data_IF_453500884095
#
_entry.id   IF_453500884095
#
_cell.length_a   1.000
_cell.length_b   1.000
_cell.length_c   1.000
_cell.angle_alpha   90.00
_cell.angle_beta   90.00
_cell.angle_gamma   90.00
#
_symmetry.space_group_name_H-M   'P 1'
#
loop_
_entity.id
_entity.type
_entity.pdbx_description
1 polymer ?
#
# COMPACT_ATOMS: atom_id res chain seq x y z
N UNK A 1 34.77 1.15 21.26
CA UNK A 1 33.53 -0.13 20.87
C UNK A 1 33.71 -1.01 21.86
N UNK A 2 32.07 -0.71 22.43
CA UNK A 2 32.30 -2.47 23.18
C UNK A 2 32.15 -3.52 22.53
N UNK A 3 33.39 -4.62 22.97
CA UNK A 3 34.39 -5.68 22.17
C UNK A 3 32.74 -7.06 22.25
N UNK A 4 32.92 -7.26 20.71
CA UNK A 4 31.30 -8.18 20.82
C UNK A 4 31.87 -9.73 21.42
N UNK A 5 30.86 -10.25 22.02
CA UNK A 5 31.06 -11.44 22.43
C UNK A 5 31.29 -12.92 21.32
N UNK A 6 32.23 -13.81 21.87
CA UNK A 6 32.57 -14.36 21.24
C UNK A 6 33.00 -16.04 21.81
N UNK A 7 32.90 -16.95 21.26
CA UNK A 7 33.07 -18.36 21.61
C UNK A 7 34.60 -18.43 21.50
N UNK A 8 35.22 -18.43 22.74
CA UNK A 8 36.97 -18.84 22.81
C UNK A 8 37.05 -20.26 22.81
N UNK A 9 36.48 -20.98 23.67
CA UNK A 9 36.64 -22.35 24.08
C UNK A 9 34.96 -22.70 24.32
N UNK A 10 35.39 -24.39 23.57
CA UNK A 10 34.19 -25.58 23.67
C UNK A 10 34.18 -27.15 23.43
N UNK A 11 34.06 -27.55 25.15
CA UNK A 11 34.39 -28.83 25.17
C UNK A 11 32.34 -29.33 25.31
N UNK A 12 32.13 -30.74 24.57
CA UNK A 12 31.18 -31.26 24.45
C UNK A 12 31.40 -32.80 24.38
N UNK A 13 30.72 -33.13 25.42
CA UNK A 13 30.75 -34.77 25.49
C UNK A 13 29.29 -35.67 25.67
N UNK A 14 29.30 -36.76 25.18
CA UNK A 14 27.80 -37.51 25.36
C UNK A 14 27.12 -37.14 24.50
N UNK A 15 26.88 -36.02 23.22
CA UNK A 15 25.78 -35.44 23.03
C UNK A 15 25.57 -36.00 21.17
N UNK A 16 24.30 -36.40 21.43
CA UNK A 16 23.69 -36.96 19.93
C UNK A 16 25.09 -38.05 19.30
N UNK A 17 25.63 -37.51 18.24
CA UNK A 17 26.96 -38.80 18.04
C UNK A 17 28.28 -37.93 18.13
N UNK A 18 28.46 -37.27 18.82
CA UNK A 18 30.20 -37.01 19.91
C UNK A 18 29.80 -37.59 20.67
N UNK A 19 30.86 -37.81 21.07
CA UNK A 19 32.10 -38.92 22.14
C UNK A 19 32.52 -37.71 23.18
N UNK A 20 33.63 -37.19 22.49
CA UNK A 20 34.46 -36.33 23.03
C UNK A 20 34.80 -35.36 22.09
N UNK A 21 34.26 -33.87 22.26
CA UNK A 21 34.78 -32.66 21.08
C UNK A 21 35.50 -31.81 21.79
N UNK A 22 36.43 -31.33 21.46
CA UNK A 22 37.28 -29.61 22.59
C UNK A 22 37.43 -29.01 20.98
N UNK A 23 37.42 -27.82 20.78
CA UNK A 23 37.31 -26.57 19.97
C UNK A 23 37.36 -25.66 20.46
N UNK A 24 38.74 -25.22 20.02
CA UNK A 24 39.24 -23.81 19.88
C UNK A 24 38.86 -22.62 19.07
N UNK A 25 37.74 -22.33 18.45
CA UNK A 25 37.58 -21.49 17.21
C UNK A 25 38.17 -20.44 17.03
N UNK A 26 38.48 -19.91 15.91
CA UNK A 26 39.25 -18.63 15.17
C UNK A 26 38.89 -17.24 15.95
N UNK A 27 39.17 -16.28 16.23
CA UNK A 27 38.71 -15.09 17.02
C UNK A 27 37.80 -14.39 16.21
N UNK A 28 38.15 -14.37 15.00
CA UNK A 28 37.74 -13.61 13.90
C UNK A 28 37.74 -14.55 12.87
N UNK A 29 36.68 -14.33 11.70
CA UNK A 29 37.12 -15.25 10.71
C UNK A 29 35.85 -16.40 10.62
N UNK A 30 36.55 -17.95 9.89
CA UNK A 30 35.62 -18.84 9.48
C UNK A 30 36.50 -19.91 10.16
N UNK A 31 35.56 -20.90 10.82
CA UNK A 31 36.25 -22.33 11.56
C UNK A 31 35.35 -22.89 10.79
N UNK A 32 35.76 -23.60 10.20
CA UNK A 32 35.08 -24.91 8.97
C UNK A 32 34.86 -26.25 10.28
N UNK A 33 34.06 -26.89 10.76
CA UNK A 33 34.20 -28.49 11.18
C UNK A 33 34.11 -29.13 9.78
N UNK A 34 35.00 -29.76 9.43
CA UNK A 34 34.96 -30.69 8.46
C UNK A 34 34.86 -32.28 9.04
N UNK A 35 34.36 -33.05 7.86
CA UNK A 35 33.78 -34.49 8.36
C UNK A 35 33.35 -35.44 7.22
N UNK A 36 33.48 -36.42 7.03
CA UNK A 36 31.64 -37.27 6.51
C UNK A 36 30.42 -36.99 6.87
N UNK A 37 29.69 -37.42 6.00
CA UNK A 37 28.21 -37.59 6.96
C UNK A 37 28.01 -38.20 7.90
N UNK A 38 27.14 -38.46 8.67
CA UNK A 38 26.74 -39.08 10.36
C UNK A 38 27.92 -39.11 11.01
N UNK A 39 29.39 -38.15 10.97
CA UNK A 39 30.27 -38.10 11.77
C UNK A 39 30.11 -36.83 12.90
N UNK A 40 29.24 -36.47 13.08
CA UNK A 40 28.95 -35.35 14.09
C UNK A 40 28.59 -34.25 14.36
N UNK A 41 29.55 -33.43 13.05
CA UNK A 41 29.37 -32.29 12.95
C UNK A 41 28.34 -31.02 12.94
N UNK A 42 26.96 -31.52 12.84
CA UNK A 42 25.81 -30.78 13.13
C UNK A 42 25.56 -31.02 14.22
N UNK A 43 26.27 -32.42 14.78
CA UNK A 43 26.01 -31.97 16.58
C UNK A 43 27.00 -31.17 17.05
N UNK A 44 27.67 -30.44 16.37
CA UNK A 44 28.25 -29.33 17.31
C UNK A 44 27.82 -28.20 17.21
N UNK A 45 27.22 -28.23 15.74
CA UNK A 45 26.25 -26.51 16.11
C UNK A 45 24.97 -26.83 16.95
N UNK A 46 24.38 -27.92 16.82
CA UNK A 46 23.55 -28.22 17.73
C UNK A 46 23.77 -28.19 19.46
N UNK A 47 25.28 -28.47 19.49
CA UNK A 47 25.17 -28.44 21.19
C UNK A 47 25.38 -27.14 21.61
N UNK A 48 26.35 -26.25 20.34
CA UNK A 48 26.07 -24.69 20.35
C UNK A 48 24.94 -24.06 21.06
N UNK A 49 24.20 -24.34 20.04
CA UNK A 49 22.85 -23.58 19.99
C UNK A 49 22.08 -24.15 21.31
N UNK A 50 22.26 -25.21 21.33
CA UNK A 50 21.35 -25.71 23.42
C UNK A 50 21.80 -25.18 24.17
N UNK A 51 23.52 -25.15 24.35
CA UNK A 51 24.33 -24.87 25.04
C UNK A 51 23.54 -22.92 25.60
N UNK A 52 23.56 -22.51 24.50
CA UNK A 52 23.41 -20.95 24.69
C UNK A 52 21.99 -20.54 24.28
N UNK A 53 21.26 -21.21 23.61
CA UNK A 53 19.35 -20.99 23.49
C UNK A 53 18.88 -21.22 24.08
N UNK A 54 19.19 -22.02 24.80
CA UNK A 54 17.84 -22.60 25.83
C UNK A 54 17.67 -23.65 25.85
N UNK A 55 16.23 -24.44 26.23
CA UNK A 55 15.74 -25.87 26.04
C UNK A 55 14.92 -25.56 24.41
N UNK A 56 14.59 -24.41 24.02
CA UNK A 56 14.32 -24.26 22.66
C UNK A 56 15.00 -24.95 21.60
N UNK A 57 16.38 -24.62 21.97
CA UNK A 57 16.86 -25.96 20.78
C UNK A 57 17.92 -27.19 21.76
N UNK A 58 16.84 -27.70 22.91
CA UNK A 58 17.05 -28.56 23.16
C UNK A 58 16.61 -30.07 22.37
N UNK A 59 17.83 -31.17 21.61
CA UNK A 59 17.54 -32.44 20.93
C UNK A 59 16.22 -33.09 21.49
N UNK A 60 15.63 -33.36 21.12
CA UNK A 60 14.79 -34.92 21.29
C UNK A 60 15.01 -36.01 22.18
N UNK A 61 16.11 -36.04 21.67
CA UNK A 61 17.00 -36.90 22.31
C UNK A 61 18.54 -36.21 22.28
N UNK A 62 18.87 -35.56 23.73
CA UNK A 62 20.09 -35.37 23.32
C UNK A 62 21.75 -36.37 24.46
N UNK A 63 21.11 -36.93 24.60
CA UNK A 63 22.27 -38.36 25.26
C UNK A 63 22.54 -39.11 23.75
N UNK A 64 23.82 -39.30 23.85
CA UNK A 64 24.58 -40.58 22.61
C UNK A 64 24.19 -41.74 22.82
N UNK A 65 23.57 -41.97 21.80
CA UNK A 65 23.16 -43.31 21.85
C UNK A 65 24.35 -44.50 22.02
N UNK A 66 23.41 -45.19 23.18
CA UNK A 66 24.29 -46.20 24.28
C UNK A 66 24.95 -45.98 24.77
N UNK A 67 25.23 -44.34 25.18
CA UNK A 67 25.93 -43.73 26.30
C UNK A 67 24.93 -44.27 27.51
N UNK A 68 25.04 -44.40 28.88
CA UNK A 68 24.93 -44.06 30.17
C UNK A 68 25.47 -43.15 31.02
N UNK A 69 26.05 -42.22 30.46
CA UNK A 69 26.52 -41.22 30.81
C UNK A 69 26.23 -39.89 30.59
N UNK A 70 25.62 -38.76 31.22
CA UNK A 70 24.67 -37.65 30.74
C UNK A 70 25.50 -37.14 29.82
N UNK A 71 24.95 -35.41 29.15
CA UNK A 71 25.30 -35.02 27.98
C UNK A 71 26.01 -33.78 29.07
N UNK A 72 27.46 -33.73 28.79
CA UNK A 72 27.97 -32.45 29.40
C UNK A 72 28.41 -31.39 28.14
N UNK A 73 28.28 -30.22 28.35
CA UNK A 73 28.71 -29.02 27.55
C UNK A 73 29.54 -27.77 28.68
N UNK A 74 30.55 -27.89 27.93
CA UNK A 74 31.43 -26.42 28.42
C UNK A 74 31.72 -25.32 27.73
N UNK A 75 31.38 -24.36 27.52
CA UNK A 75 31.62 -22.77 26.97
C UNK A 75 31.95 -21.90 27.28
N UNK A 76 33.11 -21.69 27.38
CA UNK A 76 33.83 -20.13 27.51
C UNK A 76 34.04 -19.03 26.94
N UNK A 77 33.15 -18.21 26.79
CA UNK A 77 32.82 -16.72 26.14
C UNK A 77 33.94 -15.57 25.89
N UNK A 78 34.42 -15.03 24.96
CA UNK A 78 35.16 -14.42 24.73
C UNK A 78 35.87 -13.26 26.46
N UNK A 79 34.51 -12.98 26.67
CA UNK A 79 34.16 -12.24 28.29
C UNK A 79 34.81 -12.65 29.39
N UNK A 80 34.79 -13.90 29.32
CA UNK A 80 34.90 -14.94 30.87
C UNK A 80 33.65 -15.37 31.04
N UNK A 81 32.30 -15.54 30.31
CA UNK A 81 31.58 -16.11 30.72
C UNK A 81 31.72 -17.68 30.63
N UNK A 82 31.28 -18.52 31.10
CA UNK A 82 31.12 -20.14 31.17
C UNK A 82 29.81 -20.44 31.48
N UNK A 83 29.52 -20.92 30.68
CA UNK A 83 27.99 -22.02 30.17
C UNK A 83 28.46 -23.45 30.54
N UNK A 84 27.73 -23.83 31.48
CA UNK A 84 27.72 -25.79 31.76
C UNK A 84 26.65 -26.05 31.44
N UNK A 85 26.05 -27.14 30.73
CA UNK A 85 25.16 -28.15 30.94
C UNK A 85 25.50 -29.54 31.59
N UNK A 86 25.34 -29.80 32.70
CA UNK A 86 25.92 -30.90 33.00
C UNK A 86 24.87 -31.56 34.12
N UNK A 87 24.77 -33.12 34.69
CA UNK A 87 24.21 -33.72 35.21
C UNK A 87 22.67 -34.59 34.33
N UNK A 88 22.11 -35.42 34.83
CA UNK A 88 21.27 -36.10 34.52
C UNK A 88 19.87 -35.70 34.05
N UNK A 89 19.96 -33.97 33.87
CA UNK A 89 18.90 -33.06 33.66
C UNK A 89 19.57 -32.18 32.35
N UNK A 90 21.26 -32.03 32.39
CA UNK A 90 21.38 -31.44 31.83
C UNK A 90 21.45 -29.85 31.96
N UNK A 91 21.28 -29.65 33.53
CA UNK A 91 20.84 -28.45 33.81
C UNK A 91 21.47 -27.20 33.57
N UNK A 92 21.27 -26.14 33.48
CA UNK A 92 22.10 -25.24 32.78
C UNK A 92 22.65 -24.22 34.27
N UNK A 93 24.27 -23.66 34.02
CA UNK A 93 24.65 -22.78 35.27
C UNK A 93 25.28 -21.88 34.50
N UNK A 94 25.33 -20.95 34.39
CA UNK A 94 26.16 -19.60 33.99
C UNK A 94 26.77 -19.15 35.24
N UNK A 95 27.93 -19.16 34.80
CA UNK A 95 28.96 -18.18 35.86
C UNK A 95 29.71 -17.51 35.11
N UNK A 96 29.66 -16.07 35.84
CA UNK A 96 30.24 -14.71 34.78
C UNK A 96 31.64 -14.92 35.56
N UNK A 97 33.02 -13.61 34.85
CA UNK A 97 34.19 -13.46 35.22
C UNK A 97 34.18 -13.58 36.90
N UNK A 98 33.59 -12.65 37.45
CA UNK A 98 33.36 -12.45 38.96
C UNK A 98 32.94 -13.99 40.00
N UNK A 99 32.41 -14.61 39.37
CA UNK A 99 32.02 -16.11 39.71
C UNK A 99 30.82 -16.00 40.64
N UNK A 100 30.03 -15.15 40.01
CA UNK A 100 28.18 -15.17 40.14
C UNK A 100 27.45 -16.08 38.95
N UNK A 101 26.54 -16.29 39.89
CA UNK A 101 25.78 -17.22 39.00
C UNK A 101 25.09 -16.31 38.00
N UNK A 102 24.73 -16.56 36.99
CA UNK A 102 23.95 -16.09 35.75
C UNK A 102 22.08 -17.22 35.29
N UNK A 103 21.43 -16.64 34.47
CA UNK A 103 20.80 -17.73 34.22
C UNK A 103 20.44 -17.38 32.54
N UNK A 104 19.35 -17.82 31.96
CA UNK A 104 19.57 -18.16 30.74
C UNK A 104 19.26 -16.27 30.05
N UNK A 105 18.37 -15.59 30.70
CA UNK A 105 18.34 -14.37 30.52
C UNK A 105 19.54 -13.42 30.44
N UNK A 106 20.27 -13.69 31.28
CA UNK A 106 21.60 -13.30 31.22
C UNK A 106 22.45 -13.38 29.63
N UNK A 107 22.52 -14.80 28.95
CA UNK A 107 22.97 -15.20 28.52
C UNK A 107 22.22 -14.16 26.74
N UNK A 108 20.74 -14.24 26.95
CA UNK A 108 19.82 -13.64 25.77
C UNK A 108 20.25 -12.15 25.67
N UNK A 109 20.94 -11.84 26.52
CA UNK A 109 21.66 -10.58 26.00
C UNK A 109 22.66 -10.12 25.44
N UNK A 110 23.35 -11.16 25.20
CA UNK A 110 24.46 -11.31 24.33
C UNK A 110 24.65 -12.22 23.52
N UNK A 111 23.73 -13.44 23.23
CA UNK A 111 23.16 -14.31 22.41
C UNK A 111 22.25 -14.30 21.46
N UNK A 112 22.14 -13.72 20.45
CA UNK A 112 21.01 -13.25 19.21
C UNK A 112 20.39 -14.75 18.96
N UNK A 113 19.29 -15.40 18.98
CA UNK A 113 18.63 -16.44 18.65
C UNK A 113 18.80 -16.84 16.51
N UNK A 114 18.71 -15.51 16.26
CA UNK A 114 19.15 -15.64 14.89
C UNK A 114 20.76 -16.28 14.49
N UNK A 115 21.48 -15.77 15.56
CA UNK A 115 22.89 -16.20 15.33
C UNK A 115 23.13 -17.20 15.44
N UNK A 116 22.23 -18.40 16.43
CA UNK A 116 22.16 -19.79 16.96
C UNK A 116 21.47 -20.52 15.45
N UNK A 117 20.97 -20.39 14.60
CA UNK A 117 20.27 -21.24 13.85
C UNK A 117 19.64 -20.15 12.48
N UNK A 118 21.06 -19.78 11.85
CA UNK A 118 20.78 -18.46 10.45
C UNK A 118 20.47 -19.48 9.59
N UNK A 119 20.36 -20.83 9.43
CA UNK A 119 19.51 -21.68 8.44
C UNK A 119 18.29 -21.72 8.51
N UNK A 120 17.42 -21.25 9.50
CA UNK A 120 16.37 -21.06 9.32
C UNK A 120 15.53 -19.67 9.17
N UNK A 121 16.09 -18.82 9.27
CA UNK A 121 16.51 -17.51 8.66
C UNK A 121 16.43 -17.69 7.01
N UNK A 122 17.50 -18.23 6.38
CA UNK A 122 17.43 -18.66 5.16
C UNK A 122 16.55 -19.31 4.36
N UNK A 123 15.89 -19.75 5.26
CA UNK A 123 14.47 -20.86 4.54
C UNK A 123 13.25 -20.25 4.67
N UNK A 124 13.10 -19.26 5.63
CA UNK A 124 11.64 -18.28 5.68
C UNK A 124 11.15 -17.23 3.92
N UNK A 125 10.47 -17.10 4.56
CA UNK A 125 10.05 -16.46 3.13
C UNK A 125 10.56 -15.10 3.03
N UNK A 126 10.45 -14.19 1.27
CA UNK A 126 10.61 -13.27 1.38
C UNK A 126 10.53 -11.93 2.08
N UNK A 127 8.88 -12.62 2.18
CA UNK A 127 8.61 -11.34 2.87
C UNK A 127 9.11 -11.22 4.93
N UNK A 128 9.00 -12.37 5.75
CA UNK A 128 9.45 -12.77 6.88
C UNK A 128 10.33 -12.01 6.71
N UNK A 129 11.59 -12.21 6.18
CA UNK A 129 12.76 -11.52 6.23
C UNK A 129 12.86 -10.31 6.15
N UNK A 130 12.10 -9.76 5.61
CA UNK A 130 11.86 -8.25 4.98
C UNK A 130 11.50 -7.77 6.42
N UNK A 131 10.41 -8.44 6.74
CA UNK A 131 9.52 -7.82 8.02
C UNK A 131 10.44 -7.96 9.12
N UNK A 132 11.18 -8.90 9.08
CA UNK A 132 12.23 -9.13 10.41
C UNK A 132 13.36 -7.92 10.34
N UNK A 133 13.93 -7.54 9.01
CA UNK A 133 15.07 -6.40 8.87
C UNK A 133 13.83 -5.07 9.40
N UNK A 134 12.72 -4.94 8.74
CA UNK A 134 12.27 -3.70 8.85
C UNK A 134 11.92 -3.09 10.31
N UNK A 135 11.42 -4.43 11.57
CA UNK A 135 11.47 -4.77 12.31
C UNK A 135 12.72 -3.96 13.50
N UNK A 136 14.08 -5.04 12.92
CA UNK A 136 15.23 -4.78 13.34
C UNK A 136 15.66 -3.02 13.37
N UNK A 137 15.02 -2.28 12.44
CA UNK A 137 15.82 -0.71 12.27
C UNK A 137 14.52 -0.25 13.02
N UNK A 138 13.42 -0.29 13.16
CA UNK A 138 12.58 0.21 13.96
C UNK A 138 11.41 1.21 13.01
N UNK A 139 11.75 1.22 11.30
CA UNK A 139 11.17 1.64 10.61
C UNK A 139 9.69 0.60 10.29
N UNK A 140 9.36 -0.51 10.89
CA UNK A 140 8.50 -1.22 10.44
C UNK A 140 6.96 -0.95 10.51
N UNK A 141 6.88 0.02 11.89
CA UNK A 141 5.81 0.61 12.41
C UNK A 141 5.17 1.09 10.82
N UNK A 142 5.83 2.27 11.28
CA UNK A 142 5.94 3.37 10.17
C UNK A 142 5.72 3.42 8.74
N UNK A 143 6.59 2.16 8.02
CA UNK A 143 6.22 1.50 6.82
C UNK A 143 5.09 0.85 6.66
N UNK A 144 4.28 0.16 7.73
CA UNK A 144 3.40 -0.31 7.77
C UNK A 144 1.88 0.48 7.72
N UNK A 145 2.11 1.42 8.65
CA UNK A 145 1.11 2.58 8.15
C UNK A 145 0.84 3.30 6.98
N UNK A 146 2.44 3.35 5.97
CA UNK A 146 2.31 4.11 5.05
C UNK A 146 1.95 3.53 3.77
N UNK A 147 2.47 1.91 3.69
CA UNK A 147 1.50 1.20 3.27
C UNK A 147 -0.25 0.75 2.90
N UNK A 148 -0.61 1.03 4.69
CA UNK A 148 -2.16 0.84 4.50
C UNK A 148 -2.72 2.30 4.13
N UNK A 149 -2.14 3.15 3.97
CA UNK A 149 -2.34 4.75 3.85
C UNK A 149 -2.30 5.07 2.09
N UNK A 150 -1.07 4.12 1.49
CA UNK A 150 -1.07 4.03 -0.01
C UNK A 150 -2.46 2.84 -0.22
N UNK A 151 -2.35 1.73 0.21
CA UNK A 151 -3.66 0.95 -0.08
C UNK A 151 -5.35 1.36 -0.09
N UNK A 152 -5.09 2.50 1.00
CA UNK A 152 -6.65 3.48 1.13
C UNK A 152 -6.57 4.53 -0.07
N UNK A 153 -6.21 5.10 -0.41
CA UNK A 153 -5.46 6.38 -1.34
C UNK A 153 -5.91 5.84 -2.71
N UNK A 154 -5.27 4.34 -2.97
CA UNK A 154 -5.50 3.00 -4.50
C UNK A 154 -6.77 2.92 -4.58
N UNK A 155 -7.29 2.53 -3.19
CA UNK A 155 -8.73 2.08 -3.42
C UNK A 155 -9.67 3.20 -3.82
N UNK A 156 -9.37 4.47 -2.75
CA UNK A 156 -10.11 6.10 -3.49
C UNK A 156 -9.87 6.14 -4.27
N UNK A 157 -8.91 6.11 -5.06
CA UNK A 157 -8.60 6.43 -6.72
C UNK A 157 -9.66 5.57 -7.66
N UNK A 158 -9.82 4.03 -7.38
CA UNK A 158 -10.25 3.20 -8.19
C UNK A 158 -11.49 3.64 -8.26
N UNK A 159 -12.58 3.69 -7.13
CA UNK A 159 -13.53 4.16 -7.41
C UNK A 159 -14.05 5.80 -7.98
N UNK A 160 -12.91 6.54 -7.64
CA UNK A 160 -13.02 7.77 -8.46
C UNK A 160 -12.53 7.98 -9.74
N UNK A 161 -11.81 7.29 -10.55
CA UNK A 161 -11.92 6.81 -11.83
C UNK A 161 -12.87 5.91 -12.27
N UNK A 162 -13.59 4.76 -11.74
CA UNK A 162 -14.56 4.53 -12.40
C UNK A 162 -16.12 5.61 -12.16
N UNK A 163 -16.03 6.50 -11.05
CA UNK A 163 -16.99 7.08 -11.58
C UNK A 163 -16.79 8.31 -12.07
N UNK A 164 -16.01 8.96 -12.60
CA UNK A 164 -15.26 9.94 -13.80
C UNK A 164 -15.04 8.79 -15.20
N UNK A 165 -15.46 8.32 -15.43
CA UNK A 165 -15.22 7.40 -16.65
C UNK A 165 -16.92 7.40 -16.95
N UNK A 166 -17.54 7.03 -15.92
CA UNK A 166 -19.55 7.23 -15.78
C UNK A 166 -19.91 8.26 -16.40
N UNK A 167 -19.29 9.18 -15.51
CA UNK A 167 -19.77 10.79 -16.04
C UNK A 167 -19.24 11.19 -16.99
N UNK A 168 -17.67 10.75 -17.33
CA UNK A 168 -17.69 11.20 -19.39
C UNK A 168 -18.48 10.64 -20.22
N UNK A 169 -18.72 9.37 -20.00
CA UNK A 169 -20.04 8.62 -20.72
C UNK A 169 -21.38 8.94 -20.97
N UNK A 170 -21.78 9.46 -19.93
CA UNK A 170 -22.93 10.33 -19.44
C UNK A 170 -23.09 11.78 -19.81
N UNK A 171 -21.84 12.32 -19.82
CA UNK A 171 -22.05 13.43 -20.51
C UNK A 171 -21.95 13.58 -21.84
N UNK A 172 -21.05 12.55 -22.69
CA UNK A 172 -20.76 12.15 -23.88
C UNK A 172 -22.45 11.96 -24.51
N UNK A 173 -23.41 11.00 -24.40
CA UNK A 173 -24.76 10.81 -24.23
C UNK A 173 -25.95 11.56 -24.39
N UNK A 174 -25.35 12.95 -23.73
CA UNK A 174 -26.01 14.08 -23.57
C UNK A 174 -26.52 14.61 -25.22
N UNK A 175 -27.89 14.96 -25.34
CA UNK A 175 -27.93 16.03 -26.34
C UNK A 175 -27.33 17.30 -26.42
N UNK A 176 -27.09 17.63 -27.89
CA UNK A 176 -26.24 18.94 -28.07
C UNK A 176 -26.63 19.17 -29.10
N UNK A 177 -26.98 20.67 -28.85
CA UNK A 177 -27.84 21.33 -29.72
C UNK A 177 -26.93 22.43 -30.11
N UNK A 178 -26.02 22.83 -31.54
CA UNK A 178 -25.11 23.66 -32.18
C UNK A 178 -25.85 24.92 -32.10
N UNK A 179 -26.83 25.07 -32.93
CA UNK A 179 -27.38 26.01 -33.54
C UNK A 179 -28.55 26.62 -31.49
N UNK A 180 -28.08 26.50 -30.56
CA UNK A 180 -29.18 27.22 -29.65
C UNK A 180 -28.41 28.43 -29.30
N UNK A 181 -28.80 29.38 -28.56
CA UNK A 181 -28.52 30.24 -28.11
C UNK A 181 -27.37 30.14 -26.41
N UNK A 182 -26.65 30.53 -26.03
CA UNK A 182 -26.15 30.52 -24.68
C UNK A 182 -27.05 30.86 -23.60
N UNK A 183 -27.74 31.58 -23.57
CA UNK A 183 -28.51 31.98 -22.58
C UNK A 183 -30.74 31.44 -22.95
N UNK A 184 -30.84 31.45 -22.11
CA UNK A 184 -32.52 31.76 -22.01
C UNK A 184 -33.33 32.80 -22.75
N UNK A 185 -33.91 32.47 -23.16
CA UNK A 185 -35.04 33.69 -24.19
C UNK A 185 -35.94 33.66 -23.74
N UNK A 186 -35.83 35.37 -22.62
CA UNK A 186 -37.20 34.63 -22.03
C UNK A 186 -38.54 35.58 -23.24
N UNK A 187 -39.78 35.05 -22.49
CA UNK A 187 -40.82 35.04 -23.40
C UNK A 187 -41.72 36.14 -22.86
N UNK A 188 -41.17 36.67 -21.06
CA UNK A 188 -42.19 38.08 -20.95
C UNK A 188 -42.78 38.79 -21.21
N UNK A 189 -42.15 39.61 -22.51
CA UNK A 189 -42.00 40.71 -22.99
C UNK A 189 -43.33 40.32 -24.17
N UNK A 190 -43.17 39.17 -24.93
CA UNK A 190 -43.79 38.94 -26.03
C UNK A 190 -45.79 38.08 -25.52
N UNK A 191 -45.49 37.72 -24.33
CA UNK A 191 -46.26 36.92 -23.25
C UNK A 191 -47.97 38.60 -22.95
N UNK A 192 -46.57 39.63 -22.48
CA UNK A 192 -47.62 40.71 -22.20
C UNK A 192 -48.07 41.90 -23.54
N UNK A 193 -47.53 41.35 -25.25
CA UNK A 193 -47.77 42.21 -25.82
C UNK A 193 -49.05 41.08 -26.49
N UNK A 194 -49.19 39.73 -26.72
CA UNK A 194 -50.56 38.88 -26.58
C UNK A 194 -51.74 39.40 -25.57
N UNK A 195 -51.45 39.77 -24.95
CA UNK A 195 -52.56 40.10 -23.56
C UNK A 195 -52.82 41.00 -23.86
N UNK A 196 -52.19 41.99 -24.49
CA UNK A 196 -52.51 43.65 -24.29
C UNK A 196 -53.23 43.46 -25.97
N UNK A 197 -53.25 42.65 -27.19
CA UNK A 197 -53.90 42.65 -28.19
C UNK A 197 -55.39 41.95 -28.24
N UNK A 198 -55.01 41.24 -27.22
CA UNK A 198 -56.32 39.63 -26.86
C UNK A 198 -57.26 41.24 -25.86
N UNK A 199 -57.02 41.73 -24.63
CA UNK A 199 -57.83 42.75 -24.68
C UNK A 199 -58.35 44.09 -25.40
N UNK A 200 -57.49 44.51 -26.63
CA UNK A 200 -58.19 45.79 -27.62
C UNK A 200 -59.13 44.40 -28.17
N UNK A 201 -58.73 43.05 -29.24
CA UNK A 201 -59.80 42.53 -29.67
C UNK A 201 -61.20 42.18 -28.98
N UNK A 202 -61.05 42.39 -27.65
CA UNK A 202 -62.09 41.82 -26.82
C UNK A 202 -63.12 43.24 -26.60
N UNK A 203 -62.80 44.44 -26.55
CA UNK A 203 -63.41 46.07 -26.75
C UNK A 203 -63.95 46.09 -27.99
N UNK A 204 -63.19 45.95 -29.17
CA UNK A 204 -63.80 45.75 -30.40
C UNK A 204 -64.86 44.69 -30.82
N UNK A 205 -64.82 43.94 -30.09
CA UNK A 205 -65.78 42.67 -30.63
C UNK A 205 -67.27 43.18 -29.86
N UNK A 206 -66.89 43.96 -28.33
CA UNK A 206 -67.84 44.53 -27.90
C UNK A 206 -69.20 45.85 -28.51
N UNK A 207 -67.97 46.59 -29.01
CA UNK A 207 -68.88 47.47 -29.98
C UNK A 207 -68.95 47.46 -31.03
N UNK A 208 -68.73 45.97 -31.88
CA UNK A 208 -69.33 45.77 -32.89
C UNK A 208 -70.73 45.43 -32.41
N UNK A 209 -71.13 44.62 -31.56
CA UNK A 209 -72.33 43.80 -30.82
C UNK A 209 -73.00 45.14 -30.24
N UNK A 210 -72.29 46.35 -29.74
CA UNK A 210 -73.32 47.63 -29.77
C UNK A 210 -73.89 48.02 -30.82
N UNK A 211 -72.97 48.41 -31.92
CA UNK A 211 -73.68 49.17 -33.13
C UNK A 211 -74.91 48.38 -33.78
N UNK A 212 -74.63 46.76 -33.50
CA UNK A 212 -75.34 45.84 -34.56
C UNK A 212 -76.94 46.31 -33.46
N UNK A 213 -76.68 46.11 -32.54
CA UNK A 213 -77.87 46.41 -31.23
C UNK A 213 -78.60 47.82 -31.46
N UNK A 214 -77.65 48.75 -31.47
CA UNK A 214 -78.19 50.24 -31.73
C UNK A 214 -79.05 50.45 -33.42
N UNK A 215 -78.23 50.08 -34.34
CA UNK A 215 -78.78 50.04 -35.44
C UNK A 215 -80.53 49.29 -35.60
N UNK A 216 -80.81 47.72 -34.92
CA UNK A 216 -81.50 47.20 -35.10
C UNK A 216 -82.36 48.22 -34.05
N UNK A 217 -82.52 49.28 -33.14
CA UNK A 217 -83.33 49.79 -32.55
C UNK A 217 -83.84 50.83 -33.25
N UNK A 218 -82.44 52.09 -34.09
CA UNK A 218 -82.84 52.73 -34.72
C UNK A 218 -83.69 52.08 -35.89
N UNK A 219 -83.67 50.52 -36.63
CA UNK A 219 -84.67 50.58 -37.59
C UNK A 219 -85.65 50.60 -37.28
N UNK A 220 -86.29 50.50 -36.37
CA UNK A 220 -87.52 49.85 -35.30
C UNK A 220 -87.96 51.24 -35.11
N UNK A 221 -87.17 52.23 -34.75
CA UNK A 221 -87.74 53.45 -34.44
C UNK A 221 -88.07 54.08 -36.00
N UNK A 222 -87.18 53.81 -36.73
CA UNK A 222 -87.38 54.23 -37.97
C UNK A 222 -89.00 53.92 -38.68
N UNK A 223 -89.16 52.44 -38.38
CA UNK A 223 -91.00 52.28 -38.44
C UNK A 223 -91.87 52.81 -37.75
N UNK A 224 -91.22 52.41 -36.57
CA UNK A 224 -92.29 53.57 -36.11
C UNK A 224 -92.45 55.13 -35.73
N UNK A 225 -91.69 55.88 -36.31
CA UNK A 225 -91.41 57.05 -37.22
C UNK A 225 -92.64 57.13 -38.55
N UNK A 226 -92.38 56.04 -39.00
CA UNK A 226 -92.77 56.18 -40.07
C UNK A 226 -94.38 55.88 -40.59
N UNK A 227 -95.11 54.84 -39.36
CA UNK A 227 -96.11 54.77 -39.36
C UNK A 227 -96.25 55.99 -38.35
N UNK A 228 -95.99 56.85 -37.63
CA UNK A 228 -96.24 57.81 -37.40
C UNK A 228 -96.45 59.13 -37.85
N UNK A 229 -95.30 58.98 -38.94
CA UNK A 229 -94.99 60.06 -40.58
C UNK A 229 -96.54 59.72 -41.34
N UNK A 230 -96.79 58.82 -41.34
CA UNK A 230 -98.07 58.50 -42.15
C UNK A 230 -99.60 59.22 -41.10
N UNK A 231 -99.45 59.28 -39.77
CA UNK A 231 -100.14 59.87 -38.92
C UNK A 231 -100.03 61.54 -38.86
N UNK A 232 -98.87 61.76 -39.15
CA UNK A 232 -98.45 63.22 -39.24
C UNK A 232 -98.71 64.17 -40.58
N UNK A 233 -98.63 63.14 -41.55
CA UNK A 233 -98.82 63.36 -42.65
C UNK A 233 -100.36 64.31 -42.96
N UNK A 234 -101.03 63.46 -42.66
CA UNK A 234 -102.21 64.11 -42.77
C UNK A 234 -102.88 65.25 -41.35
N UNK A 235 -101.12 65.94 -40.77
CA UNK A 235 -101.50 66.66 -39.83
C UNK A 235 -100.27 67.89 -40.41
N UNK A 236 -99.40 67.23 -41.55
CA UNK A 236 -98.40 67.81 -41.88
C UNK A 236 -98.64 69.26 -43.34
N UNK A 237 -99.93 68.86 -43.57
CA UNK A 237 -100.55 69.75 -44.75
C UNK A 237 -100.82 71.16 -44.00
N UNK A 238 -100.61 70.54 -42.68
CA UNK A 238 -100.99 72.19 -41.78
C UNK A 238 -99.74 72.87 -41.09
N UNK A 239 -98.33 71.84 -41.49
CA UNK A 239 -96.96 72.42 -40.25
C UNK A 239 -96.42 72.71 -41.67
N UNK A 240 -96.09 73.01 -42.86
CA UNK A 240 -94.92 73.35 -43.79
C UNK A 240 -94.42 74.02 -43.76
N UNK A 241 -94.44 74.79 -42.83
CA UNK A 241 -94.34 76.47 -42.62
C UNK A 241 -93.48 76.74 -41.78
N UNK A 242 -92.54 75.87 -41.08
CA UNK A 242 -91.57 75.96 -40.31
C UNK A 242 -90.52 74.61 -40.12
N UNK A 243 -89.46 74.82 -40.88
CA UNK A 243 -88.12 75.31 -41.53
C UNK A 243 -87.28 75.19 -40.81
N UNK A 244 -86.61 74.34 -41.34
CA UNK A 244 -85.05 74.22 -42.45
C UNK A 244 -83.91 74.74 -40.69
N UNK A 245 -83.93 73.98 -39.93
CA UNK A 245 -82.64 73.89 -39.14
C UNK A 245 -82.48 72.36 -38.52
N UNK A 246 -81.50 71.56 -39.25
CA UNK A 246 -80.87 70.43 -38.55
C UNK A 246 -80.03 69.63 -39.23
N UNK A 247 -79.42 69.87 -40.82
CA UNK A 247 -78.55 69.27 -41.12
C UNK A 247 -77.29 69.44 -40.47
N UNK A 248 -76.69 68.65 -39.63
CA UNK A 248 -75.32 68.39 -39.73
C UNK A 248 -74.99 67.14 -38.65
N UNK A 249 -74.95 65.76 -38.93
CA UNK A 249 -74.11 64.46 -38.15
C UNK A 249 -74.35 63.38 -38.98
N UNK A 250 -73.22 63.01 -39.78
CA UNK A 250 -72.84 61.74 -40.03
C UNK A 250 -71.83 61.46 -40.56
N UNK A 251 -70.80 61.26 -39.37
CA UNK A 251 -69.34 60.87 -39.84
C UNK A 251 -69.35 59.53 -39.37
N UNK A 252 -68.40 58.81 -40.37
CA UNK A 252 -68.69 57.20 -40.81
C UNK A 252 -67.75 56.67 -39.78
N UNK A 253 -68.01 55.24 -39.41
CA UNK A 253 -67.82 54.41 -38.73
C UNK A 253 -67.15 53.50 -39.93
N UNK A 254 -65.82 53.80 -39.94
CA UNK A 254 -65.12 52.91 -40.79
C UNK A 254 -63.23 52.83 -40.35
N UNK A 255 -63.04 52.56 -38.92
CA UNK A 255 -62.12 52.60 -38.76
C UNK A 255 -61.76 51.83 -37.57
N UNK A 256 -61.92 50.65 -37.58
CA UNK A 256 -61.75 49.35 -36.69
C UNK A 256 -61.24 47.93 -37.69
N UNK A 257 -59.28 47.76 -37.61
CA UNK A 257 -59.23 46.54 -38.09
C UNK A 257 -58.79 45.66 -36.83
N UNK A 258 -58.98 44.38 -36.82
CA UNK A 258 -58.41 43.27 -35.20
C UNK A 258 -56.90 43.37 -36.02
N UNK A 259 -56.19 43.30 -34.93
CA UNK A 259 -55.24 42.76 -34.97
C UNK A 259 -54.62 41.05 -35.22
N UNK A 260 -54.26 40.51 -35.60
CA UNK A 260 -54.17 38.93 -35.39
C UNK A 260 -52.68 38.48 -34.65
N UNK A 261 -53.06 37.64 -33.43
CA UNK A 261 -52.20 36.85 -32.37
C UNK A 261 -51.04 35.92 -33.28
N UNK A 262 -51.45 35.56 -34.71
CA UNK A 262 -51.05 34.39 -35.04
C UNK A 262 -49.38 34.47 -35.53
N UNK A 263 -48.84 35.35 -35.33
CA UNK A 263 -47.07 35.58 -35.31
C UNK A 263 -46.56 35.72 -34.52
N UNK A 264 -47.40 36.29 -32.92
CA UNK A 264 -46.97 36.25 -32.05
C UNK A 264 -46.88 34.60 -31.03
N UNK A 265 -47.80 34.02 -31.80
CA UNK A 265 -48.38 32.49 -30.94
C UNK A 265 -46.89 31.71 -31.86
N UNK A 266 -46.36 31.79 -32.69
CA UNK A 266 -46.03 31.23 -33.26
C UNK A 266 -44.27 31.64 -32.53
N UNK A 267 -44.19 33.27 -32.45
CA UNK A 267 -42.60 33.23 -32.21
C UNK A 267 -42.79 32.79 -30.81
N UNK A 268 -44.18 32.58 -29.83
CA UNK A 268 -43.85 32.00 -28.62
C UNK A 268 -43.31 30.47 -28.47
N UNK A 269 -43.83 30.12 -29.51
CA UNK A 269 -43.78 28.25 -29.14
C UNK A 269 -42.39 28.05 -30.45
N UNK A 270 -41.39 29.28 -31.03
CA UNK A 270 -40.15 28.81 -31.43
C UNK A 270 -39.48 29.36 -29.91
N UNK A 271 -39.77 30.22 -29.01
CA UNK A 271 -38.99 30.44 -28.05
C UNK A 271 -38.60 29.34 -26.88
N UNK A 272 -39.90 28.60 -27.33
CA UNK A 272 -39.75 27.64 -25.90
C UNK A 272 -39.16 26.47 -26.39
N UNK A 273 -39.43 26.38 -27.66
CA UNK A 273 -38.40 24.97 -28.61
C UNK A 273 -36.86 25.27 -28.39
N UNK A 274 -36.53 26.83 -28.73
CA UNK A 274 -34.97 27.33 -28.76
C UNK A 274 -34.79 26.88 -26.95
N UNK A 275 -35.30 27.42 -26.19
CA UNK A 275 -35.35 27.28 -24.50
C UNK A 275 -35.27 25.11 -24.48
N UNK A 276 -35.67 24.82 -24.82
CA UNK A 276 -35.75 23.31 -24.21
C UNK A 276 -34.19 22.64 -24.71
N UNK A 277 -34.19 23.45 -26.46
CA UNK A 277 -32.95 23.25 -26.70
C UNK A 277 -31.54 24.04 -25.66
N UNK A 278 -31.64 24.91 -25.18
CA UNK A 278 -30.56 25.59 -24.31
C UNK A 278 -30.48 24.78 -22.55
N UNK A 279 -31.56 24.37 -22.54
CA UNK A 279 -31.82 23.47 -21.27
C UNK A 279 -30.90 22.01 -21.84
N UNK A 280 -31.24 21.66 -22.21
CA UNK A 280 -30.37 20.23 -22.62
C UNK A 280 -28.33 20.84 -23.07
N UNK A 281 -28.38 21.52 -23.48
CA UNK A 281 -27.07 22.23 -23.66
C UNK A 281 -26.51 22.38 -22.40
N UNK A 282 -26.99 23.30 -21.43
CA UNK A 282 -26.45 23.51 -20.05
C UNK A 282 -26.47 22.67 -19.13
N UNK A 283 -28.03 21.03 -19.22
CA UNK A 283 -27.56 19.91 -18.97
C UNK A 283 -25.95 18.99 -19.09
N UNK A 284 -25.90 18.93 -20.49
CA UNK A 284 -24.62 18.55 -21.02
C UNK A 284 -23.67 19.60 -20.42
N UNK A 285 -23.22 20.41 -20.51
CA UNK A 285 -22.17 21.68 -19.74
C UNK A 285 -21.99 21.47 -18.44
N UNK A 286 -22.89 21.32 -17.39
CA UNK A 286 -22.73 20.47 -16.17
C UNK A 286 -22.44 19.32 -16.13
N UNK A 287 -23.12 18.04 -16.70
CA UNK A 287 -22.71 16.95 -16.67
C UNK A 287 -20.82 17.04 -17.63
N UNK A 288 -20.55 17.44 -18.07
CA UNK A 288 -19.10 17.80 -18.21
C UNK A 288 -17.74 18.20 -17.24
N UNK A 289 -18.75 19.65 -16.52
CA UNK A 289 -17.74 20.33 -15.08
C UNK A 289 -17.81 18.99 -14.25
N UNK A 290 -19.54 18.33 -13.86
CA UNK A 290 -18.93 16.99 -13.03
C UNK A 290 -18.00 16.43 -13.28
N UNK A 291 -17.47 15.79 -14.44
CA UNK A 291 -16.73 14.56 -14.99
C UNK A 291 -15.45 15.53 -14.95
N UNK A 292 -15.07 16.55 -15.16
CA UNK A 292 -14.20 17.18 -15.17
C UNK A 292 -13.79 17.14 -13.52
N UNK A 293 -14.24 17.52 -12.51
CA UNK A 293 -14.79 17.72 -11.48
C UNK A 293 -13.72 16.40 -10.77
N UNK A 294 -14.57 15.01 -11.19
CA UNK A 294 -13.68 13.51 -10.81
C UNK A 294 -12.50 13.82 -11.30
N UNK A 295 -11.70 14.00 -12.68
CA UNK A 295 -10.81 13.70 -13.21
C UNK A 295 -9.69 14.43 -12.38
N UNK A 296 -9.88 15.69 -11.64
CA UNK A 296 -9.15 16.78 -10.30
C UNK A 296 -9.20 15.89 -9.57
N UNK A 297 -9.72 15.27 -9.09
CA UNK A 297 -9.85 14.55 -8.10
C UNK A 297 -8.76 13.04 -8.20
N UNK A 298 -9.19 12.56 -9.08
CA UNK A 298 -8.35 11.40 -9.52
C UNK A 298 -6.59 11.87 -9.63
N UNK A 299 -6.33 12.75 -10.99
CA UNK A 299 -5.18 13.88 -10.36
C UNK A 299 -4.59 13.83 -9.66
N UNK A 300 -5.09 14.64 -8.63
CA UNK A 300 -4.75 14.52 -7.18
C UNK A 300 -4.94 13.71 -5.99
N UNK A 301 -5.27 12.70 -6.14
CA UNK A 301 -5.08 10.89 -5.57
C UNK A 301 -3.92 10.77 -6.04
N UNK A 302 -3.52 10.89 -7.35
CA UNK A 302 -2.35 10.06 -7.66
C UNK A 302 -1.12 10.99 -7.35
N UNK A 303 -1.02 11.87 -7.49
CA UNK A 303 -0.06 12.67 -6.76
C UNK A 303 0.21 12.83 -5.52
N UNK A 304 -1.13 12.42 -4.25
CA UNK A 304 -0.45 11.46 -2.71
C UNK A 304 -0.45 10.45 -2.75
N UNK A 305 -0.93 9.26 -4.04
CA UNK A 305 -0.11 8.06 -4.00
C UNK A 305 1.54 8.32 -4.22
N UNK A 306 1.69 9.13 -5.34
CA UNK A 306 2.98 9.22 -5.37
C UNK A 306 3.75 9.72 -4.32
N UNK A 307 3.50 10.83 -3.41
CA UNK A 307 3.74 11.15 -2.61
C UNK A 307 3.86 10.19 -1.46
N UNK A 308 3.24 9.83 -0.96
CA UNK A 308 3.52 8.52 -0.23
C UNK A 308 4.32 7.42 -0.57
N UNK A 309 4.45 7.33 -1.81
CA UNK A 309 5.76 6.21 -2.45
C UNK A 309 6.85 6.84 -2.38
N UNK A 310 7.12 7.76 -2.62
CA UNK A 310 8.25 9.06 -2.11
C UNK A 310 8.64 8.57 -0.54
N UNK A 311 7.83 9.15 0.54
CA UNK A 311 7.86 9.22 2.06
C UNK A 311 8.23 7.29 2.30
N UNK A 312 7.97 6.48 1.44
CA UNK A 312 8.81 5.10 1.71
C UNK A 312 9.57 4.67 1.20
N UNK A 313 9.92 5.05 0.42
CA UNK A 313 11.59 5.09 -0.50
C UNK A 313 12.66 6.01 0.76
N UNK A 314 12.37 7.54 1.09
CA UNK A 314 12.78 7.99 1.66
C UNK A 314 13.13 7.11 3.09
N UNK A 315 11.89 6.80 3.76
CA UNK A 315 12.32 5.97 5.04
C UNK A 315 13.09 4.82 4.82
N UNK A 316 13.09 4.53 3.85
CA UNK A 316 13.62 3.27 3.25
C UNK A 316 15.08 3.43 3.26
N UNK A 317 15.95 4.89 2.69
CA UNK A 317 17.20 5.33 2.47
C UNK A 317 17.57 5.70 3.52
N UNK A 318 16.54 6.33 4.11
CA UNK A 318 17.25 6.90 5.94
C UNK A 318 18.06 5.94 6.86
N UNK A 319 16.83 4.30 6.67
CA UNK A 319 17.10 3.58 7.37
C UNK A 319 18.77 2.85 7.14
N UNK A 320 19.15 3.50 8.68
CA UNK A 320 20.80 2.50 8.62
C UNK A 320 20.41 0.92 8.70
N UNK A 321 20.57 0.82 7.19
CA UNK A 321 20.63 -0.60 6.94
C UNK A 321 21.68 -1.66 7.43
N UNK A 322 22.39 -2.30 8.04
CA UNK A 322 23.18 -3.49 7.88
C UNK A 322 24.18 -3.72 6.93
N UNK A 323 24.03 -3.46 5.42
CA UNK A 323 24.73 -3.64 4.30
C UNK A 323 24.77 -2.67 3.48
N UNK A 324 25.65 -1.75 2.86
CA UNK A 324 25.86 -1.44 2.06
C UNK A 324 25.09 -2.02 0.71
N UNK A 325 24.55 -1.25 -0.18
CA UNK A 325 23.52 -1.86 -1.49
C UNK A 325 22.08 -2.32 -1.33
N UNK A 326 22.48 -2.93 0.70
CA UNK A 326 20.98 -3.41 1.08
C UNK A 326 19.51 -2.80 1.33
N UNK A 327 18.74 -2.92 0.25
CA UNK A 327 17.59 -2.07 0.71
C UNK A 327 16.52 -3.19 0.85
N UNK A 328 14.78 -2.73 0.37
CA UNK A 328 13.98 -3.65 0.98
C UNK A 328 12.77 -2.85 -0.04
N UNK A 329 12.05 -3.63 -0.73
CA UNK A 329 11.17 -3.37 -2.66
C UNK A 329 9.99 -4.07 -1.90
N UNK A 330 8.66 -4.00 -2.08
CA UNK A 330 7.42 -4.10 -2.34
C UNK A 330 7.64 -5.69 -1.26
N UNK A 331 7.94 -5.56 0.29
CA UNK A 331 8.41 -6.67 1.13
C UNK A 331 9.34 -7.89 0.90
N UNK A 332 10.28 -7.08 -0.08
CA UNK A 332 11.34 -8.37 0.09
C UNK A 332 12.90 -7.67 -0.20
N UNK A 333 13.79 -8.52 0.30
CA UNK A 333 15.34 -7.83 0.33
C UNK A 333 15.82 -7.72 -1.28
N UNK A 334 16.24 -6.75 -1.05
CA UNK A 334 17.23 -6.46 -2.61
C UNK A 334 19.01 -6.11 -1.90
N UNK A 335 19.42 -6.58 -2.28
CA UNK A 335 20.87 -6.24 -2.71
C UNK A 335 22.14 -6.50 -3.67
N UNK A 336 22.66 -5.57 -3.84
CA UNK A 336 22.98 -5.52 -5.19
C UNK A 336 22.09 -5.04 -6.51
N UNK A 337 20.74 -4.84 -6.34
CA UNK A 337 19.84 -4.92 -7.22
C UNK A 337 19.45 -6.35 -7.37
N UNK A 338 19.70 -7.44 -6.80
CA UNK A 338 18.96 -8.72 -6.93
C UNK A 338 18.06 -9.12 -6.27
N UNK A 339 17.28 -9.66 -6.04
CA UNK A 339 16.15 -10.15 -5.42
C UNK A 339 16.99 -11.29 -4.58
N UNK A 340 16.46 -11.79 -3.48
CA UNK A 340 16.78 -12.87 -2.75
C UNK A 340 16.92 -14.16 -3.45
N UNK A 341 16.14 -14.49 -4.38
CA UNK A 341 16.24 -15.64 -4.96
C UNK A 341 17.10 -16.03 -5.80
N UNK A 342 17.40 -14.66 -6.77
CA UNK A 342 18.39 -14.53 -6.96
C UNK A 342 20.19 -14.11 -7.10
N UNK A 343 20.10 -13.89 -5.80
CA UNK A 343 21.83 -13.80 -4.59
C UNK A 343 21.97 -15.23 -4.81
N UNK A 344 23.55 -14.85 -5.10
CA UNK A 344 24.27 -15.68 -4.84
C UNK A 344 24.43 -16.17 -3.46
N UNK A 345 25.07 -17.53 -3.22
CA UNK A 345 24.58 -18.05 -1.83
C UNK A 345 25.70 -17.34 -0.89
N UNK A 346 26.66 -16.52 -1.37
CA UNK A 346 27.78 -15.85 -0.48
C UNK A 346 26.96 -14.65 0.21
N UNK A 347 26.42 -14.16 -1.04
CA UNK A 347 25.93 -12.79 -0.36
C UNK A 347 24.62 -13.04 0.35
N UNK A 348 23.98 -14.07 0.05
CA UNK A 348 22.57 -14.51 0.72
C UNK A 348 23.34 -14.85 2.64
N UNK A 349 24.49 -15.54 2.39
CA UNK A 349 25.11 -15.46 4.01
C UNK A 349 25.41 -14.26 4.55
N UNK A 350 26.27 -13.48 3.79
CA UNK A 350 26.36 -11.93 4.16
C UNK A 350 25.23 -10.94 4.13
N UNK A 351 24.07 -10.54 3.61
CA UNK A 351 23.22 -10.37 3.90
C UNK A 351 22.59 -11.35 5.27
N UNK A 352 22.49 -12.24 5.71
CA UNK A 352 21.85 -12.51 6.47
C UNK A 352 23.01 -12.51 7.88
N UNK A 353 24.17 -12.43 7.68
CA UNK A 353 25.18 -12.64 8.88
C UNK A 353 25.13 -10.92 9.42
N UNK A 354 25.03 -10.19 8.66
CA UNK A 354 25.05 -8.91 8.68
C UNK A 354 23.84 -8.74 9.31
N UNK A 355 22.20 -8.49 9.06
CA UNK A 355 21.13 -8.20 9.68
C UNK A 355 21.00 -8.51 11.20
N UNK A 356 22.00 -10.36 11.39
CA UNK A 356 22.42 -10.70 12.64
C UNK A 356 22.91 -9.83 13.83
N UNK A 357 24.08 -9.62 12.81
CA UNK A 357 24.81 -8.28 13.82
C UNK A 357 24.15 -7.05 14.09
N UNK A 358 23.42 -6.11 13.15
CA UNK A 358 22.65 -5.39 13.44
C UNK A 358 21.59 -5.38 14.44
N UNK A 359 20.71 -7.00 14.78
CA UNK A 359 19.94 -6.78 15.79
C UNK A 359 20.60 -7.30 16.75
N UNK A 360 21.52 -7.65 16.94
CA UNK A 360 22.88 -7.62 18.39
C UNK A 360 23.88 -7.23 18.38
N UNK A 361 24.25 -5.92 18.58
CA UNK A 361 25.77 -5.91 18.21
C UNK A 361 26.69 -6.59 19.21
N UNK A 362 26.01 -7.01 20.43
CA UNK A 362 27.40 -7.73 21.36
C UNK A 362 27.13 -9.20 21.09
N UNK A 363 26.51 -9.77 20.36
CA UNK A 363 26.60 -11.01 19.66
C UNK A 363 27.67 -11.04 18.27
N UNK A 364 28.63 -11.26 18.52
CA UNK A 364 30.59 -11.61 17.92
C UNK A 364 30.41 -12.76 17.42
N UNK A 365 29.30 -13.55 17.30
CA UNK A 365 29.36 -14.94 16.15
C UNK A 365 28.14 -15.51 15.71
N UNK A 366 28.15 -16.37 14.82
CA UNK A 366 27.27 -16.92 14.09
C UNK A 366 27.38 -18.19 13.59
N UNK A 367 26.71 -19.30 13.89
CA UNK A 367 26.47 -20.81 13.41
C UNK A 367 26.10 -20.55 12.32
N UNK A 368 26.55 -21.56 11.15
CA UNK A 368 26.17 -21.97 9.49
C UNK A 368 26.62 -23.39 9.58
N UNK A 369 25.21 -24.05 9.26
CA UNK A 369 25.72 -25.71 8.61
C UNK A 369 25.58 -25.40 6.95
N UNK A 370 26.19 -27.00 6.46
CA UNK A 370 25.95 -26.95 5.05
C UNK A 370 26.83 -26.26 4.25
N UNK A 371 27.59 -25.62 4.77
CA UNK A 371 28.41 -25.24 3.59
C UNK A 371 28.81 -25.73 2.44
N UNK A 372 28.76 -27.05 2.18
CA UNK A 372 29.35 -27.62 0.75
C UNK A 372 28.61 -27.05 0.02
N UNK A 373 27.16 -26.67 -0.14
CA UNK A 373 26.97 -25.92 -1.18
C UNK A 373 27.80 -24.97 -1.80
N UNK A 374 28.95 -24.58 -1.41
CA UNK A 374 30.03 -23.29 -1.90
C UNK A 374 31.25 -23.50 -2.68
N UNK A 375 32.00 -23.12 -3.63
CA UNK A 375 33.11 -23.32 -3.76
C UNK A 375 34.23 -22.53 -2.63
N UNK A 376 35.62 -23.21 -3.38
CA UNK A 376 36.35 -23.11 -1.85
C UNK A 376 36.46 -21.37 -1.92
N UNK A 377 36.52 -20.81 -3.37
CA UNK A 377 36.73 -19.30 -3.77
C UNK A 377 36.06 -18.50 -3.13
N UNK A 378 34.42 -18.47 -3.06
CA UNK A 378 33.47 -17.96 -2.17
C UNK A 378 33.22 -18.00 -0.72
N UNK A 379 33.71 -19.66 -0.58
CA UNK A 379 34.44 -19.81 1.12
C UNK A 379 35.54 -18.86 1.47
N UNK A 380 36.41 -18.64 1.04
CA UNK A 380 37.47 -17.35 1.52
C UNK A 380 37.55 -16.53 1.27
N UNK A 381 36.31 -15.82 0.47
CA UNK A 381 35.67 -14.09 0.18
C UNK A 381 34.90 -14.04 1.79
N UNK A 382 34.46 -15.14 1.94
CA UNK A 382 33.18 -15.16 3.00
C UNK A 382 34.16 -15.38 4.34
N UNK A 383 35.22 -15.40 4.60
CA UNK A 383 36.19 -15.93 5.60
C UNK A 383 36.43 -14.36 6.02
N UNK A 384 37.27 -13.89 4.61
CA UNK A 384 38.33 -12.44 4.73
C UNK A 384 36.62 -11.61 4.80
N UNK A 385 36.09 -11.72 4.87
CA UNK A 385 34.87 -10.55 5.02
C UNK A 385 34.18 -10.43 6.86
N UNK A 386 34.28 -11.65 6.58
CA UNK A 386 34.03 -12.10 8.62
C UNK A 386 35.15 -11.64 9.12
N UNK A 387 36.35 -11.30 9.25
CA UNK A 387 37.63 -10.99 9.68
C UNK A 387 37.84 -9.62 9.47
N UNK A 388 37.08 -8.91 8.34
CA UNK A 388 37.09 -7.47 8.16
C UNK A 388 35.69 -7.12 8.80
N UNK A 389 34.84 -7.52 9.27
CA UNK A 389 33.99 -7.65 10.24
C UNK A 389 34.12 -7.59 11.60
N UNK A 390 35.03 -8.61 11.95
CA UNK A 390 35.72 -9.00 13.34
C UNK A 390 34.51 -9.38 13.84
N UNK A 391 33.37 -10.30 13.19
CA UNK A 391 33.01 -11.33 13.15
C UNK A 391 33.51 -13.10 13.62
N UNK A 392 32.76 -13.80 14.35
CA UNK A 392 33.72 -15.34 13.84
C UNK A 392 32.40 -16.11 13.60
N UNK A 393 32.41 -17.11 12.75
CA UNK A 393 31.73 -17.49 12.15
C UNK A 393 32.08 -19.26 12.82
N UNK A 394 30.99 -20.49 12.93
CA UNK A 394 31.34 -21.65 12.93
C UNK A 394 30.66 -22.50 12.17
N UNK A 395 31.01 -23.35 11.15
CA UNK A 395 30.53 -24.00 9.87
C UNK A 395 30.72 -25.06 10.02
N UNK A 396 29.72 -26.24 9.57
CA UNK A 396 29.92 -27.41 8.98
C UNK A 396 30.60 -27.36 7.56
N UNK A 397 30.89 -28.08 7.09
CA UNK A 397 30.99 -28.44 5.59
C UNK A 397 31.12 -30.17 5.55
N UNK A 398 31.03 -30.93 4.50
CA UNK A 398 31.16 -31.92 3.85
C UNK A 398 32.44 -32.29 3.32
N UNK A 399 33.33 -31.99 4.11
CA UNK A 399 34.97 -32.21 3.35
C UNK A 399 35.87 -32.61 4.56
N UNK A 400 36.93 -33.45 4.14
CA UNK A 400 38.14 -33.50 4.86
C UNK A 400 39.44 -33.05 4.48
N UNK A 401 39.52 -32.10 3.47
CA UNK A 401 40.43 -31.31 2.95
C UNK A 401 41.05 -30.23 3.66
N UNK A 402 42.08 -29.33 3.28
CA UNK A 402 42.65 -28.24 4.02
C UNK A 402 41.80 -27.16 4.48
N UNK A 403 40.71 -26.76 3.63
CA UNK A 403 39.55 -26.14 4.04
C UNK A 403 39.27 -25.84 5.19
N UNK A 404 39.37 -27.69 5.96
CA UNK A 404 38.84 -27.51 7.10
C UNK A 404 39.85 -27.33 8.40
N UNK A 405 39.19 -26.07 8.90
CA UNK A 405 40.19 -26.06 10.35
C UNK A 405 40.32 -27.44 11.44
N UNK A 406 39.10 -27.92 11.22
CA UNK A 406 38.93 -29.08 12.24
C UNK A 406 38.01 -30.35 11.45
N UNK A 407 38.67 -31.54 11.91
CA UNK A 407 38.07 -33.02 11.13
C UNK A 407 37.51 -33.69 12.38
N UNK A 408 35.81 -33.95 12.43
CA UNK A 408 35.42 -34.97 12.91
C UNK A 408 35.42 -36.47 12.52
N UNK A 409 35.43 -37.25 12.86
CA UNK A 409 35.29 -38.45 13.40
C UNK A 409 34.82 -39.25 13.52
N UNK A 410 34.19 -39.86 13.72
CA UNK A 410 33.56 -40.80 14.44
C UNK A 410 33.07 -40.27 15.88
N UNK A 411 32.70 -38.87 15.96
CA UNK A 411 32.46 -38.11 17.29
C UNK A 411 33.43 -37.71 17.78
N UNK A 412 34.75 -37.62 17.80
CA UNK A 412 36.23 -36.76 17.87
C UNK A 412 36.97 -36.64 17.00
N UNK A 413 37.52 -35.59 17.34
CA UNK A 413 38.37 -34.74 16.57
C UNK A 413 39.51 -35.30 16.20
N UNK A 414 39.95 -35.62 14.99
CA UNK A 414 41.10 -35.99 14.15
C UNK A 414 41.80 -35.20 13.96
N UNK A 415 41.80 -33.90 12.68
CA UNK A 415 42.91 -33.10 12.66
C UNK A 415 42.26 -31.88 13.09
N UNK A 416 43.66 -30.95 14.31
CA UNK A 416 43.28 -29.60 14.69
C UNK A 416 44.45 -29.57 14.12
N UNK A 417 44.02 -27.90 13.28
CA UNK A 417 45.13 -27.21 12.02
C UNK A 417 45.55 -26.36 13.93
N UNK A 418 44.62 -25.53 14.35
CA UNK A 418 45.20 -24.39 14.90
C UNK A 418 45.52 -24.72 16.31
N UNK A 419 45.84 -25.68 17.11
CA UNK A 419 46.42 -26.82 18.27
C UNK A 419 47.91 -26.53 18.06
N UNK A 420 48.29 -25.66 17.00
CA UNK A 420 50.31 -25.44 16.32
C UNK A 420 50.88 -25.12 17.55
N UNK A 421 50.24 -25.54 19.05
CA UNK A 421 51.35 -25.18 20.21
C UNK A 421 50.80 -25.89 21.46
N UNK A 422 50.50 -27.09 21.66
CA UNK A 422 50.30 -27.77 22.51
C UNK A 422 51.26 -29.43 22.23
N UNK A 423 52.11 -30.12 22.86
CA UNK A 423 52.70 -31.41 22.78
C UNK A 423 51.45 -32.22 23.04
N UNK A 424 50.97 -33.30 22.10
CA UNK A 424 49.63 -33.92 22.56
C UNK A 424 50.33 -35.06 23.81
N UNK A 425 49.41 -35.28 24.68
CA UNK A 425 50.03 -36.44 25.82
C UNK A 425 50.34 -37.56 25.09
N UNK A 426 51.61 -37.86 25.20
CA UNK A 426 52.17 -39.11 24.90
C UNK A 426 50.89 -40.47 24.91
N UNK A 427 50.32 -41.13 24.41
CA UNK A 427 49.85 -42.06 24.94
C UNK A 427 50.24 -43.24 25.73
N UNK A 428 49.85 -44.05 26.55
CA UNK A 428 50.35 -44.72 27.99
C UNK A 428 50.56 -46.06 26.96
N UNK A 429 52.27 -46.42 26.62
CA UNK A 429 53.03 -47.35 26.09
C UNK A 429 52.82 -48.42 26.92
N UNK A 430 52.08 -48.98 27.90
CA UNK A 430 51.74 -51.17 27.87
C UNK A 430 52.70 -51.93 27.13
N UNK A 431 53.89 -51.86 28.42
CA UNK A 431 55.05 -52.93 28.29
C UNK A 431 54.48 -53.97 29.12
N UNK A 432 54.23 -55.60 28.10
CA UNK A 432 54.38 -56.72 28.85
C UNK A 432 55.28 -56.69 29.88
N UNK A 433 54.96 -57.57 31.35
CA UNK A 433 55.92 -58.25 31.68
C UNK A 433 56.57 -57.34 32.80
N UNK A 434 56.07 -56.43 33.50
CA UNK A 434 56.57 -55.68 35.01
C UNK A 434 55.78 -55.88 36.25
N UNK A 435 55.53 -56.88 37.30
CA UNK A 435 54.35 -57.15 38.00
C UNK A 435 55.10 -55.61 39.39
#
# INVERSE_FOLDING_TARGET
MADSIKINKLEIENVKRIKAVKIEPTKNGLTIVGGNNNQGKTSVLDSIAWALGGDRYKPSNATRDGSTIPPNLHIVMSNGLVVERKGKNSSLKVTDPNGNKGGQQLLNDFVEQLALDLPKFMESSGKEKAQTLLKIIGVGDQLTALEQQEKELYNERLYVGRTADQKVKFAKEQPYYPDAPKDLVSPSDLIKQQQEILARNGKNEEYRRNAVNMKAEYDSLNMEIENLRKMLQEKMDRHEALSEALEAANKTVSELHDESTAELEASIANIEEINRKVRANLDKDKAEEDARAYQDQYNELTKKIEGVRDQKTELLNAADLPLPELSVKEGELIYKGQQWDNMSGSDRLKVSTAIVRKLNPKCGFVLLDKLEQMDLVTLNEFGQWLEQEGLQAIATRVSTGDECSIIIEDGYVVKDLEAGKAEAPAAPTWKAGVF
#
